data_IF_826530315253
#
_entry.id   IF_826530315253
#
_cell.length_a   1.000
_cell.length_b   1.000
_cell.length_c   1.000
_cell.angle_alpha   90.00
_cell.angle_beta   90.00
_cell.angle_gamma   90.00
#
_symmetry.space_group_name_H-M   'P 1'
#
loop_
_entity.id
_entity.type
_entity.pdbx_description
1 polymer ?
#
# COMPACT_ATOMS: atom_id res chain seq x y z
N UNK A 1 -15.49 -1.22 -2.21
CA UNK A 1 -14.11 -1.12 -2.68
C UNK A 1 -13.16 -1.65 -3.52
N UNK A 2 -12.05 -1.32 -3.88
CA UNK A 2 -11.32 -1.07 -4.65
C UNK A 2 -9.84 -0.87 -4.81
N UNK A 3 -8.94 -2.05 -5.54
CA UNK A 3 -7.30 -1.82 -5.14
C UNK A 3 -7.33 -0.57 -5.35
N UNK A 4 -7.39 -0.04 -6.49
CA UNK A 4 -7.16 1.53 -6.64
C UNK A 4 -7.19 2.36 -5.34
N UNK A 5 -8.44 2.23 -4.06
CA UNK A 5 -8.43 2.58 -3.34
C UNK A 5 -7.79 2.72 -2.56
N UNK A 6 -7.36 1.44 -2.01
CA UNK A 6 -5.92 1.08 -1.18
C UNK A 6 -4.58 1.61 -1.45
N UNK A 7 -4.49 1.74 -2.82
CA UNK A 7 -3.20 2.40 -3.28
C UNK A 7 -3.13 3.65 -3.02
N UNK A 8 -4.11 4.53 -3.46
CA UNK A 8 -4.02 5.43 -3.14
C UNK A 8 -4.24 6.41 -1.61
N UNK A 9 -4.47 5.17 -0.71
CA UNK A 9 -4.77 5.30 0.96
C UNK A 9 -2.79 5.29 1.41
N UNK A 10 -2.85 4.28 0.42
CA UNK A 10 -0.85 4.56 1.03
C UNK A 10 -0.38 4.80 0.57
N UNK A 11 -0.55 5.75 -0.94
CA UNK A 11 0.01 7.09 -1.19
C UNK A 11 0.00 8.18 -0.48
N UNK A 12 -0.80 8.24 0.17
CA UNK A 12 -1.63 9.25 0.98
C UNK A 12 -0.73 9.17 2.68
N UNK A 13 -0.51 8.11 2.95
CA UNK A 13 -0.07 8.25 4.49
C UNK A 13 1.61 8.81 4.03
N UNK A 14 2.32 8.72 3.03
CA UNK A 14 3.58 9.10 2.34
C UNK A 14 4.91 8.52 1.89
N UNK A 15 5.31 8.64 1.28
CA UNK A 15 6.29 8.09 0.63
C UNK A 15 7.27 7.49 1.58
N UNK A 16 7.55 8.06 2.55
CA UNK A 16 8.58 7.83 3.69
C UNK A 16 8.27 6.53 4.40
N UNK A 17 7.10 6.67 4.21
CA UNK A 17 6.07 5.41 5.23
C UNK A 17 5.66 4.29 4.89
N UNK A 18 5.85 4.66 3.54
CA UNK A 18 6.00 3.49 2.14
C UNK A 18 7.33 2.72 2.14
N UNK A 19 7.98 3.46 2.42
CA UNK A 19 9.73 3.03 2.19
C UNK A 19 10.23 2.21 3.35
N UNK A 20 9.91 2.59 4.92
CA UNK A 20 10.08 1.82 5.93
C UNK A 20 9.19 0.73 5.85
N UNK A 21 8.17 0.98 5.41
CA UNK A 21 7.25 -0.85 5.28
C UNK A 21 7.27 -1.66 4.47
N UNK A 22 8.69 -1.16 3.19
CA UNK A 22 8.95 -2.49 2.42
C UNK A 22 10.28 -2.55 2.97
N UNK A 23 11.08 -1.56 3.85
CA UNK A 23 12.37 -2.08 4.40
C UNK A 23 12.24 -2.77 5.47
N UNK A 24 11.37 -2.71 6.75
CA UNK A 24 10.56 -3.22 7.77
C UNK A 24 10.11 -4.89 7.46
N UNK A 25 8.72 -4.68 6.63
CA UNK A 25 8.25 -6.33 6.35
C UNK A 25 8.38 -6.59 4.88
N UNK A 26 8.63 -5.69 4.24
CA UNK A 26 8.57 -5.91 2.40
C UNK A 26 7.51 -6.13 2.14
N UNK A 27 6.17 -5.96 2.26
CA UNK A 27 4.88 -6.43 2.29
C UNK A 27 3.76 -5.38 3.25
N UNK A 28 2.80 -5.42 2.70
CA UNK A 28 1.90 -3.98 3.37
C UNK A 28 0.10 -5.16 3.05
N UNK A 29 -0.37 -5.36 3.95
CA UNK A 29 -1.91 -5.87 3.98
C UNK A 29 -2.76 -4.71 4.51
N UNK A 30 -4.21 -4.62 3.90
CA UNK A 30 -5.15 -3.75 3.92
C UNK A 30 -6.40 -4.35 3.92
N UNK A 31 -6.97 -4.21 5.74
CA UNK A 31 -8.08 -4.26 5.30
C UNK A 31 -9.41 -3.88 5.12
N UNK A 32 -10.35 -3.83 4.40
CA UNK A 32 -11.62 -3.06 3.65
C UNK A 32 -12.35 -3.07 4.92
N UNK A 33 -12.58 -2.13 5.74
CA UNK A 33 -13.52 -2.53 6.73
C UNK A 33 -15.45 -2.11 6.04
N UNK A 34 -15.16 -1.78 4.55
CA UNK A 34 -16.51 -1.78 4.02
C UNK A 34 -16.80 -2.99 3.72
N UNK A 35 -16.04 -3.82 3.02
CA UNK A 35 -16.35 -4.80 1.97
C UNK A 35 -15.89 -5.84 2.72
N UNK A 36 -15.14 -6.06 3.61
CA UNK A 36 -14.33 -6.80 4.57
C UNK A 36 -13.19 -7.50 3.54
N UNK A 37 -12.97 -7.05 2.62
CA UNK A 37 -12.11 -7.32 1.90
C UNK A 37 -10.13 -7.02 2.63
N UNK A 38 -9.95 -8.16 2.00
CA UNK A 38 -8.03 -8.27 2.49
C UNK A 38 -7.63 -8.13 0.95
N UNK A 39 -6.32 -7.07 1.31
CA UNK A 39 -6.03 -6.32 -0.07
C UNK A 39 -4.40 -6.89 0.41
N UNK A 40 -3.82 -7.78 -0.39
CA UNK A 40 -2.11 -7.75 0.01
C UNK A 40 -1.48 -6.90 -1.20
N UNK A 41 -0.63 -6.69 -0.66
CA UNK A 41 0.74 -5.51 -1.77
C UNK A 41 2.43 -6.73 -1.07
N UNK A 42 2.73 -7.07 -1.87
CA UNK A 42 4.10 -7.19 -2.48
C UNK A 42 4.93 -6.08 -2.18
N UNK A 43 6.23 -6.80 -1.94
CA UNK A 43 7.46 -5.48 -2.37
C UNK A 43 7.15 -5.07 -3.55
N UNK A 44 7.19 -5.70 -4.68
CA UNK A 44 7.04 -5.46 -6.43
C UNK A 44 5.79 -3.96 -5.91
N UNK A 45 4.71 -4.17 -5.79
CA UNK A 45 3.47 -3.45 -5.77
C UNK A 45 3.94 -2.11 -4.64
N UNK A 46 4.25 -2.43 -3.98
CA UNK A 46 4.89 -1.14 -3.03
C UNK A 46 5.74 -0.02 -3.81
N UNK A 47 6.86 -0.88 -4.42
CA UNK A 47 7.75 0.07 -4.89
C UNK A 47 7.16 0.57 -6.24
N UNK A 48 6.25 0.20 -7.05
CA UNK A 48 5.81 0.94 -8.01
C UNK A 48 4.24 1.92 -7.19
N UNK A 49 4.19 1.42 -6.16
CA UNK A 49 3.43 2.99 -5.60
C UNK A 49 4.33 3.85 -5.35
N UNK A 50 5.18 4.15 -4.68
CA UNK A 50 6.66 4.69 -4.35
C UNK A 50 7.00 5.65 -5.77
N UNK A 51 7.07 5.04 -6.94
CA UNK A 51 7.24 5.47 -7.89
C UNK A 51 5.98 6.49 -8.28
N UNK A 52 4.82 5.92 -8.45
CA UNK A 52 3.41 7.08 -8.03
C UNK A 52 3.14 8.07 -7.44
N UNK A 53 4.14 7.84 -6.01
CA UNK A 53 4.29 8.30 -4.87
C UNK A 53 4.73 9.85 -5.34
N UNK A 54 5.93 9.71 -6.09
CA UNK A 54 6.86 11.23 -6.35
C UNK A 54 6.68 11.77 -6.94
#
# INVERSE_FOLDING_TARGET
>A
CSKERMEKALISIGKKELEELIEDQGEAELTCQFCDNKYHFNKKELEDLLEKAK
#
